data_IF_732768367855
#
_entry.id   IF_732768367855
#
_cell.length_a   1.000
_cell.length_b   1.000
_cell.length_c   1.000
_cell.angle_alpha   90.00
_cell.angle_beta   90.00
_cell.angle_gamma   90.00
#
_symmetry.space_group_name_H-M   'P 1'
#
loop_
_entity.id
_entity.type
_entity.pdbx_description
1 polymer ?
#
# COMPACT_ATOMS: atom_id res chain seq x y z
N UNK A 1 -6.02 12.43 -6.83
CA UNK A 1 -5.80 11.09 -6.51
C UNK A 1 -7.16 10.85 -5.39
N UNK A 2 -7.93 11.46 -5.48
CA UNK A 2 -9.11 11.05 -4.53
C UNK A 2 -10.15 10.16 -5.78
N UNK A 3 -9.84 10.91 -6.74
CA UNK A 3 -10.39 9.71 -8.30
C UNK A 3 -9.99 8.57 -8.66
N UNK A 4 -8.49 8.31 -8.37
CA UNK A 4 -7.98 7.03 -8.26
C UNK A 4 -8.08 6.35 -7.10
N UNK A 5 -7.40 6.46 -6.30
CA UNK A 5 -7.18 6.12 -4.96
C UNK A 5 -7.90 5.46 -4.53
N UNK A 6 -9.14 5.99 -4.31
CA UNK A 6 -10.51 6.20 -3.33
C UNK A 6 -11.65 5.08 -3.71
N UNK A 7 -11.89 5.42 -5.27
CA UNK A 7 -12.32 4.03 -5.66
C UNK A 7 -11.78 2.78 -6.45
N UNK A 8 -10.40 2.82 -6.37
CA UNK A 8 -9.74 1.89 -6.77
C UNK A 8 -9.91 0.96 -5.26
N UNK A 9 -9.54 1.49 -4.09
CA UNK A 9 -9.76 0.90 -2.91
C UNK A 9 -11.17 0.36 -2.58
N UNK A 10 -12.66 1.05 -3.23
CA UNK A 10 -13.93 0.64 -2.60
C UNK A 10 -13.72 -0.39 -3.64
N UNK A 11 -13.50 -0.14 -4.52
CA UNK A 11 -13.61 -2.01 -5.39
C UNK A 11 -12.90 -3.20 -5.15
N UNK A 12 -11.53 -2.75 -4.12
CA UNK A 12 -11.16 -3.51 -3.97
C UNK A 12 -11.38 -4.85 -3.03
N UNK A 13 -12.43 -4.02 -1.92
CA UNK A 13 -13.36 -4.75 -0.87
C UNK A 13 -14.19 -5.47 -1.71
N UNK A 14 -14.87 -5.38 -2.70
CA UNK A 14 -15.84 -6.28 -3.25
C UNK A 14 -14.94 -7.46 -4.01
N UNK A 15 -13.48 -7.06 -4.77
CA UNK A 15 -13.02 -8.21 -4.88
C UNK A 15 -12.15 -8.87 -4.04
N UNK A 16 -11.68 -8.47 -3.03
CA UNK A 16 -11.73 -9.28 -1.80
C UNK A 16 -12.47 -10.49 -1.76
N UNK A 17 -13.86 -9.71 -1.55
CA UNK A 17 -14.89 -10.60 -1.06
C UNK A 17 -15.07 -11.79 -1.78
N UNK A 18 -15.24 -11.41 -3.60
CA UNK A 18 -14.97 -12.26 -4.77
C UNK A 18 -13.82 -13.47 -4.65
N UNK A 19 -12.95 -12.60 -4.50
CA UNK A 19 -11.90 -13.48 -4.71
C UNK A 19 -11.47 -14.78 -3.56
N UNK A 20 -11.80 -14.15 -2.31
CA UNK A 20 -12.08 -15.29 -1.12
C UNK A 20 -13.13 -16.73 -0.99
N UNK A 21 -14.35 -15.85 -1.82
CA UNK A 21 -15.50 -16.99 -2.22
C UNK A 21 -14.95 -17.92 -3.31
N UNK A 22 -14.02 -17.37 -4.29
CA UNK A 22 -13.50 -17.81 -5.72
C UNK A 22 -12.93 -18.99 -4.90
N UNK A 23 -11.56 -19.06 -3.96
CA UNK A 23 -10.69 -19.88 -3.29
C UNK A 23 -11.31 -21.05 -2.37
N UNK A 24 -12.51 -20.03 -1.48
CA UNK A 24 -13.38 -21.41 -0.76
C UNK A 24 -14.81 -22.09 -1.57
N UNK A 25 -14.25 -22.17 -3.20
CA UNK A 25 -15.52 -22.42 -3.81
C UNK A 25 -17.28 -22.19 -3.02
N UNK A 26 -17.37 -20.66 -3.05
CA UNK A 26 -19.17 -20.51 -2.64
C UNK A 26 -18.89 -19.06 -4.06
N UNK A 27 -20.26 -18.61 -3.98
CA UNK A 27 -20.70 -17.34 -4.77
C UNK A 27 -20.25 -15.85 -4.50
N UNK A 28 -20.03 -16.08 -2.97
CA UNK A 28 -19.62 -14.46 -2.59
C UNK A 28 -20.62 -13.35 -2.85
N UNK A 29 -20.68 -12.53 -2.36
CA UNK A 29 -21.53 -11.30 -2.29
C UNK A 29 -22.08 -10.83 -3.29
N UNK A 30 -23.40 -11.36 -3.49
CA UNK A 30 -24.71 -11.51 -4.90
C UNK A 30 -26.35 -11.14 -4.11
N UNK A 31 -26.12 -10.42 -3.57
CA UNK A 31 -27.43 -10.44 -2.46
C UNK A 31 -28.17 -9.50 -2.61
N UNK A 32 -27.38 -8.24 -2.79
CA UNK A 32 -27.77 -6.27 -3.46
C UNK A 32 -27.85 -6.35 -3.98
N UNK A 33 -29.63 -6.25 -4.64
CA UNK A 33 -29.99 -5.99 -6.24
C UNK A 33 -31.33 -4.40 -5.54
N UNK A 34 -31.46 -4.48 -6.88
CA UNK A 34 -32.50 -3.34 -7.53
C UNK A 34 -33.49 -4.25 -7.94
N UNK A 35 -34.65 -5.04 -7.80
CA UNK A 35 -35.69 -5.50 -8.07
C UNK A 35 -35.04 -7.03 -9.26
N UNK A 36 -34.89 -6.82 -10.45
CA UNK A 36 -34.35 -8.11 -10.61
C UNK A 36 -32.72 -7.77 -11.17
N UNK A 37 -32.25 -6.65 -11.00
CA UNK A 37 -30.62 -6.53 -11.37
C UNK A 37 -29.91 -6.92 -10.21
N UNK A 38 -29.18 -8.28 -10.50
CA UNK A 38 -28.15 -7.99 -9.25
C UNK A 38 -26.45 -7.81 -9.17
N UNK A 39 -25.86 -6.81 -10.55
CA UNK A 39 -24.97 -6.52 -10.89
C UNK A 39 -24.09 -7.20 -10.17
N UNK A 40 -23.47 -8.49 -9.79
CA UNK A 40 -22.97 -9.36 -9.82
C UNK A 40 -22.04 -8.88 -8.64
N UNK A 41 -22.79 -8.37 -7.86
CA UNK A 41 -22.30 -7.92 -6.55
C UNK A 41 -22.00 -6.21 -6.29
N UNK A 42 -21.64 -5.36 -7.42
CA UNK A 42 -20.95 -4.28 -7.46
C UNK A 42 -22.21 -3.34 -6.56
N UNK A 43 -23.25 -3.66 -6.20
CA UNK A 43 -24.80 -3.30 -5.54
C UNK A 43 -23.70 -3.39 -3.76
N UNK A 44 -23.06 -4.14 -3.46
CA UNK A 44 -22.67 -4.21 -2.41
C UNK A 44 -21.98 -2.78 -1.91
N UNK A 45 -21.35 -2.58 -2.44
CA UNK A 45 -20.61 -1.06 -2.13
C UNK A 45 -21.23 -0.20 -1.92
N UNK A 46 -22.29 -0.41 -2.79
CA UNK A 46 -23.13 1.15 -1.92
C UNK A 46 -24.08 0.77 -1.05
N UNK A 47 -24.56 -0.12 -0.69
CA UNK A 47 -24.87 -0.99 0.43
C UNK A 47 -24.35 -0.97 1.78
N UNK A 48 -22.60 -1.20 1.56
CA UNK A 48 -21.74 -0.96 2.67
C UNK A 48 -21.43 0.32 3.29
N UNK A 49 -21.55 1.44 2.10
CA UNK A 49 -21.38 2.60 2.52
C UNK A 49 -23.06 2.86 2.98
N UNK A 50 -24.30 3.43 2.77
CA UNK A 50 -24.81 3.54 3.38
C UNK A 50 -25.51 2.82 4.68
N UNK A 51 -25.50 1.50 4.51
CA UNK A 51 -25.40 0.62 5.83
C UNK A 51 -24.48 1.72 7.12
N UNK A 52 -22.98 1.94 6.65
CA UNK A 52 -21.66 2.74 7.63
C UNK A 52 -22.74 3.95 7.94
N UNK A 53 -23.16 4.35 7.22
CA UNK A 53 -23.35 6.18 7.19
C UNK A 53 -25.24 6.23 8.36
N UNK A 54 -26.03 5.16 8.12
CA UNK A 54 -26.86 4.83 9.09
C UNK A 54 -26.91 4.24 10.54
N UNK A 55 -25.76 3.25 10.37
CA UNK A 55 -25.69 2.32 11.87
C UNK A 55 -25.17 3.55 12.86
N UNK A 56 -25.93 3.03 13.77
CA UNK A 56 -25.61 4.08 14.89
C UNK A 56 -23.63 3.75 15.61
N UNK A 57 -23.23 4.69 15.76
CA UNK A 57 -21.83 5.52 16.01
C UNK A 57 -22.03 5.43 18.03
N UNK A 58 -20.92 4.57 18.67
CA UNK A 58 -21.25 4.46 19.94
C UNK A 58 -19.76 4.68 20.20
N UNK A 59 -19.82 5.54 21.35
CA UNK A 59 -18.12 5.69 21.95
C UNK A 59 -18.79 4.68 23.45
N UNK A 60 -17.92 3.93 24.08
CA UNK A 60 -17.77 3.23 25.14
C UNK A 60 -17.57 4.15 26.36
N UNK A 61 -18.06 4.25 27.14
CA UNK A 61 -18.27 4.51 28.50
C UNK A 61 -15.98 4.37 28.95
N UNK A 62 -16.21 5.56 29.72
CA UNK A 62 -14.88 6.36 30.04
C UNK A 62 -14.05 6.01 28.91
N UNK A 63 -14.17 6.17 28.00
CA UNK A 63 -13.35 6.16 26.36
C UNK A 63 -12.90 7.94 26.13
N UNK A 64 -12.16 7.97 26.16
CA UNK A 64 -11.03 9.94 25.53
C UNK A 64 -12.37 10.49 24.26
N UNK A 65 -12.92 10.74 24.58
CA UNK A 65 -13.66 10.78 23.18
C UNK A 65 -13.03 11.58 22.43
N UNK A 66 -11.92 12.68 22.96
CA UNK A 66 -11.55 13.35 21.37
C UNK A 66 -10.40 12.60 20.80
N UNK A 67 -9.47 11.61 21.47
CA UNK A 67 -8.51 11.16 20.54
C UNK A 67 -9.19 9.95 20.36
N UNK A 68 -10.42 9.45 20.63
CA UNK A 68 -10.97 8.54 19.83
C UNK A 68 -11.99 9.15 18.26
N UNK A 69 -12.21 10.27 18.23
CA UNK A 69 -12.68 10.69 17.25
C UNK A 69 -11.89 10.93 16.42
N UNK A 70 -10.52 11.57 16.44
CA UNK A 70 -9.65 11.78 15.55
C UNK A 70 -8.27 10.64 14.97
N UNK A 71 -8.41 9.29 16.10
CA UNK A 71 -7.70 8.03 15.52
C UNK A 71 -8.06 7.61 13.87
N UNK A 72 -8.90 7.75 13.37
CA UNK A 72 -9.13 7.14 12.23
C UNK A 72 -9.00 8.10 11.13
N UNK A 73 -9.07 9.22 11.37
CA UNK A 73 -8.27 10.59 10.57
C UNK A 73 -6.75 10.56 10.01
N UNK A 74 -6.03 9.87 11.09
CA UNK A 74 -4.41 9.65 10.98
C UNK A 74 -4.21 8.73 9.92
N UNK A 75 -5.14 7.82 10.16
CA UNK A 75 -4.59 6.74 9.10
C UNK A 75 -5.47 7.37 7.73
N UNK A 76 -6.34 7.54 7.66
CA UNK A 76 -6.88 7.95 6.21
C UNK A 76 -5.81 9.25 5.75
N UNK A 77 -5.95 10.52 6.47
CA UNK A 77 -4.50 11.18 6.12
C UNK A 77 -3.55 10.43 5.44
N UNK A 78 -2.36 9.47 6.11
CA UNK A 78 -1.48 9.25 5.82
C UNK A 78 -1.57 8.44 4.89
N UNK A 79 -2.76 7.23 4.71
CA UNK A 79 -3.06 6.67 2.92
C UNK A 79 -3.01 7.55 1.60
N UNK A 80 -4.00 8.95 1.91
CA UNK A 80 -4.19 9.92 0.61
C UNK A 80 -3.11 10.47 0.39
N UNK A 81 -2.15 11.15 1.54
CA UNK A 81 -1.20 12.06 1.51
C UNK A 81 0.06 11.05 0.74
N UNK A 82 0.61 9.80 0.67
CA UNK A 82 0.97 9.25 0.08
C UNK A 82 1.27 9.18 -1.09
N UNK A 83 -0.04 9.25 -1.94
CA UNK A 83 -0.57 9.56 -3.38
C UNK A 83 0.00 10.94 -3.98
N UNK A 84 0.00 12.25 -2.94
CA UNK A 84 0.57 13.09 -2.94
C UNK A 84 1.97 13.33 -4.34
N UNK A 85 3.21 12.03 -3.82
CA UNK A 85 4.19 12.49 -4.80
C UNK A 85 4.48 11.30 -5.59
N UNK A 86 3.26 10.57 -5.74
CA UNK A 86 3.28 9.35 -6.98
C UNK A 86 2.72 9.57 -8.11
N UNK A 87 3.70 9.82 -9.79
CA UNK A 87 3.60 10.09 -10.27
C UNK A 87 2.71 9.37 -11.53
N UNK A 88 2.13 9.61 -11.41
CA UNK A 88 0.29 8.56 -12.22
C UNK A 88 0.64 8.66 -13.74
N UNK A 89 1.51 9.21 -14.54
CA UNK A 89 1.57 9.79 -16.20
C UNK A 89 2.82 11.25 -15.76
N UNK A 90 3.32 10.77 -17.03
CA UNK A 90 4.09 11.87 -17.59
C UNK A 90 3.25 13.13 -17.72
N UNK A 91 4.11 14.72 -17.80
CA UNK A 91 3.05 15.53 -17.68
C UNK A 91 2.74 15.95 -19.75
N UNK A 92 1.89 16.67 -19.00
CA UNK A 92 1.25 17.50 -20.68
C UNK A 92 1.34 19.21 -20.36
N UNK A 93 1.99 19.44 -21.31
CA UNK A 93 2.55 20.87 -21.29
C UNK A 93 3.19 21.15 -19.88
N UNK A 94 2.00 22.11 -19.10
CA UNK A 94 2.50 22.59 -17.91
C UNK A 94 1.82 21.97 -16.75
N UNK A 95 1.11 20.93 -17.24
CA UNK A 95 0.01 19.87 -16.55
C UNK A 95 0.57 18.58 -15.96
N UNK A 96 0.75 18.26 -14.52
CA UNK A 96 1.54 17.16 -14.17
C UNK A 96 0.45 16.17 -13.52
N UNK A 97 0.96 15.28 -13.92
CA UNK A 97 0.12 13.97 -12.89
C UNK A 97 0.23 13.54 -11.52
N UNK A 98 0.94 14.51 -11.04
CA UNK A 98 1.51 14.49 -9.45
C UNK A 98 1.38 15.94 -9.00
N UNK A 99 1.09 15.83 -7.52
CA UNK A 99 0.97 16.65 -6.71
C UNK A 99 1.45 17.54 -6.48
N UNK A 100 2.47 16.82 -5.96
CA UNK A 100 4.24 17.56 -5.43
C UNK A 100 5.13 16.44 -5.44
N UNK A 101 6.35 17.51 -6.43
CA UNK A 101 8.01 16.68 -6.72
C UNK A 101 8.52 17.15 -5.75
N UNK A 102 8.50 16.46 -4.39
CA UNK A 102 9.25 16.88 -3.50
C UNK A 102 10.80 16.10 -3.57
N UNK A 103 12.17 17.23 -3.13
CA UNK A 103 13.27 16.33 -2.50
C UNK A 103 13.60 16.52 -1.60
N UNK A 104 13.73 15.53 -0.38
CA UNK A 104 13.78 14.03 -0.72
C UNK A 104 12.30 13.51 -0.75
N UNK A 105 11.91 13.06 -2.18
CA UNK A 105 10.45 12.70 -2.16
C UNK A 105 10.18 11.20 -1.37
N UNK A 106 11.17 10.37 -1.19
CA UNK A 106 10.67 8.99 -0.47
C UNK A 106 10.70 9.26 1.14
N UNK A 107 11.66 10.30 1.52
CA UNK A 107 12.07 10.46 2.80
C UNK A 107 9.89 10.86 3.53
N UNK A 108 9.40 11.47 2.46
CA UNK A 108 8.37 12.33 2.33
C UNK A 108 7.14 11.24 3.03
N UNK A 109 7.41 10.58 2.02
CA UNK A 109 6.09 9.12 1.89
C UNK A 109 6.56 8.51 3.70
N UNK A 110 8.06 8.05 4.19
CA UNK A 110 7.92 7.64 4.96
C UNK A 110 7.65 8.74 6.50
N UNK A 111 7.94 9.05 6.24
CA UNK A 111 7.40 10.60 7.34
C UNK A 111 5.84 10.45 7.66
N UNK A 112 5.65 10.14 6.35
CA UNK A 112 3.54 10.42 6.25
C UNK A 112 3.14 8.72 6.21
N UNK A 113 3.97 7.81 6.14
CA UNK A 113 3.43 6.41 6.67
C UNK A 113 3.61 6.11 8.32
N UNK A 114 4.32 6.78 8.66
CA UNK A 114 4.67 6.99 10.10
C UNK A 114 3.34 7.63 10.86
N UNK A 115 3.18 8.27 10.45
CA UNK A 115 1.39 8.85 10.98
C UNK A 115 0.28 7.87 11.03
N UNK A 116 0.49 6.45 10.42
CA UNK A 116 -0.55 6.09 10.57
C UNK A 116 -0.59 4.91 11.76
N UNK A 117 0.56 5.07 12.41
CA UNK A 117 1.05 4.09 13.62
C UNK A 117 0.45 5.04 14.87
N UNK A 118 0.44 6.33 14.59
CA UNK A 118 -0.36 6.95 15.73
C UNK A 118 -2.34 6.65 15.35
N UNK A 119 -2.50 6.48 14.35
CA UNK A 119 -4.17 6.09 14.24
C UNK A 119 -4.33 4.91 14.81
N UNK A 120 -3.25 3.84 14.78
CA UNK A 120 -3.64 2.57 15.36
C UNK A 120 -3.15 2.58 17.02
N UNK A 121 -1.88 3.60 17.60
CA UNK A 121 -2.18 3.47 19.10
C UNK A 121 -3.26 4.62 19.32
N UNK A 122 -3.57 5.96 19.17
CA UNK A 122 -4.75 6.53 19.25
C UNK A 122 -6.11 5.54 19.84
N UNK A 123 -6.27 5.16 18.69
CA UNK A 123 -7.18 4.14 18.59
C UNK A 123 -7.35 3.07 19.66
N UNK A 124 -6.36 2.23 20.03
CA UNK A 124 -5.88 1.26 21.25
C UNK A 124 -6.12 1.66 22.30
N UNK A 125 -5.22 3.17 22.82
CA UNK A 125 -5.25 3.50 23.80
C UNK A 125 -6.57 5.10 24.31
N UNK A 126 -7.16 4.95 23.44
CA UNK A 126 -8.53 5.37 23.74
C UNK A 126 -10.13 5.32 23.99
N UNK A 127 -9.74 4.21 23.47
CA UNK A 127 -10.95 2.84 23.44
C UNK A 127 -10.89 2.32 24.98
N UNK A 128 -10.42 2.61 25.89
CA UNK A 128 -10.49 1.79 27.19
C UNK A 128 -10.71 0.20 27.34
N UNK A 129 -10.39 -0.36 26.25
CA UNK A 129 -10.71 -1.65 26.08
C UNK A 129 -9.16 -2.15 25.87
N UNK A 130 -8.77 -3.83 26.95
CA UNK A 130 -7.63 -3.88 27.18
C UNK A 130 -7.32 -4.76 25.83
N UNK A 131 -8.28 -5.22 25.17
CA UNK A 131 -7.92 -5.86 23.71
C UNK A 131 -7.21 -4.87 23.06
N UNK A 132 -8.20 -3.52 22.62
CA UNK A 132 -7.82 -2.40 22.13
C UNK A 132 -6.20 -2.00 22.41
N UNK A 133 -5.97 -1.71 23.32
CA UNK A 133 -4.82 -1.23 24.10
C UNK A 133 -3.75 -2.24 23.55
N UNK A 134 -3.90 -3.84 23.54
CA UNK A 134 -2.71 -4.88 23.21
C UNK A 134 -2.98 -4.82 21.65
N UNK A 135 -4.02 -4.61 20.52
CA UNK A 135 -4.12 -4.50 19.56
C UNK A 135 -2.96 -3.42 18.87
N UNK A 136 -3.70 -1.84 19.44
CA UNK A 136 -2.35 -0.64 18.90
C UNK A 136 -1.05 -0.73 19.49
N UNK A 137 -1.04 -1.53 20.75
CA UNK A 137 0.45 -1.65 20.99
C UNK A 137 1.57 -2.74 20.02
N UNK A 138 0.99 -3.98 19.46
CA UNK A 138 1.09 -4.82 18.65
C UNK A 138 1.22 -4.00 17.03
N UNK A 139 0.27 -3.03 16.57
CA UNK A 139 0.48 -2.72 15.74
C UNK A 139 1.53 -1.37 15.61
N UNK A 140 2.18 -0.73 16.49
CA UNK A 140 3.21 -0.03 16.69
C UNK A 140 4.33 -0.52 16.61
N UNK A 141 4.54 -1.63 17.32
CA UNK A 141 5.21 -2.72 17.35
C UNK A 141 5.96 -2.91 16.29
N UNK A 142 4.88 -3.88 15.25
CA UNK A 142 5.23 -4.38 13.85
C UNK A 142 5.44 -3.30 13.00
N UNK A 143 4.92 -2.22 12.91
CA UNK A 143 4.66 -1.18 11.78
C UNK A 143 6.29 -0.16 12.48
N UNK A 144 6.17 -0.01 12.79
CA UNK A 144 7.75 1.07 13.00
C UNK A 144 9.03 0.10 12.95
N UNK A 145 9.09 -1.00 13.27
CA UNK A 145 10.22 -2.18 12.97
C UNK A 145 10.08 -2.19 11.51
N UNK A 146 9.32 -2.60 10.68
CA UNK A 146 8.87 -2.58 9.41
C UNK A 146 9.23 -1.62 8.58
N UNK A 147 8.98 -0.11 8.83
CA UNK A 147 9.25 0.33 8.27
C UNK A 147 10.92 0.63 8.38
N UNK A 148 11.71 0.61 9.42
CA UNK A 148 13.31 0.26 9.20
C UNK A 148 13.99 -0.45 8.09
N UNK A 149 13.07 -1.99 8.07
CA UNK A 149 13.55 -2.30 6.75
C UNK A 149 12.95 -2.60 5.46
N UNK A 150 12.11 -1.43 5.50
CA UNK A 150 11.30 -0.76 4.46
C UNK A 150 12.27 0.44 3.50
N UNK A 151 13.45 1.22 4.79
CA UNK A 151 13.80 2.13 4.37
C UNK A 151 15.43 1.76 3.82
N UNK A 152 15.80 0.75 4.72
CA UNK A 152 17.25 0.25 4.34
C UNK A 152 16.87 -0.71 3.00
N UNK A 153 15.66 -1.33 2.39
CA UNK A 153 15.59 -1.87 1.44
C UNK A 153 15.82 -1.20 0.32
N UNK A 154 15.27 0.25 0.34
CA UNK A 154 15.51 1.21 -0.79
C UNK A 154 16.48 1.98 -0.51
N UNK A 155 17.49 1.78 0.27
CA UNK A 155 18.94 1.87 0.10
C UNK A 155 19.58 1.80 -0.94
N UNK A 156 19.52 0.68 -1.67
CA UNK A 156 19.85 0.23 -2.78
C UNK A 156 19.19 0.86 -4.07
N UNK A 157 17.99 1.37 -4.41
CA UNK A 157 17.55 2.24 -5.26
C UNK A 157 18.38 3.10 -5.19
N UNK A 158 18.10 4.14 -4.16
CA UNK A 158 19.20 5.66 -3.85
C UNK A 158 20.25 5.26 -4.29
N UNK A 159 21.12 4.17 -4.13
CA UNK A 159 22.26 4.10 -4.85
C UNK A 159 22.46 4.07 -6.86
N UNK A 160 21.26 3.30 -6.90
CA UNK A 160 21.82 3.10 -8.74
C UNK A 160 21.26 4.27 -9.33
N UNK A 161 20.04 4.57 -8.94
CA UNK A 161 19.21 6.14 -9.34
C UNK A 161 19.96 7.52 -8.69
N UNK A 162 20.81 7.23 -8.42
CA UNK A 162 21.83 8.87 -7.46
C UNK A 162 20.72 10.17 -6.91
N UNK A 163 19.35 9.59 -6.51
CA UNK A 163 18.33 10.30 -6.07
C UNK A 163 17.65 10.01 -5.27
N UNK A 164 16.65 10.60 -4.69
CA UNK A 164 15.50 10.12 -4.15
C UNK A 164 14.18 10.85 -4.21
N UNK A 165 14.18 11.10 -5.11
CA UNK A 165 13.20 12.40 -6.04
C UNK A 165 12.16 11.20 -6.97
N UNK A 166 11.06 10.99 -6.82
CA UNK A 166 10.19 9.97 -6.85
C UNK A 166 10.02 10.10 -9.09
N UNK A 167 10.22 11.01 -9.25
CA UNK A 167 10.08 11.51 -10.51
C UNK A 167 11.33 11.06 -11.24
N UNK A 168 12.39 11.43 -10.48
CA UNK A 168 14.00 11.52 -11.10
C UNK A 168 14.07 9.44 -11.13
N UNK A 169 13.79 8.84 -10.26
CA UNK A 169 14.00 7.41 -10.06
C UNK A 169 13.00 6.79 -11.36
N UNK A 170 11.85 7.01 -11.48
CA UNK A 170 11.01 7.10 -13.02
C UNK A 170 11.79 7.44 -14.12
N UNK A 171 12.50 8.16 -14.22
CA UNK A 171 13.31 8.46 -15.37
C UNK A 171 14.04 7.70 -15.72
N UNK A 172 15.04 7.35 -14.50
CA UNK A 172 15.82 6.43 -14.85
C UNK A 172 15.96 5.08 -14.76
N UNK A 173 14.50 4.77 -14.52
CA UNK A 173 14.26 3.73 -14.67
C UNK A 173 14.08 3.60 -16.72
N UNK A 174 13.51 4.64 -16.89
CA UNK A 174 13.42 4.78 -18.85
C UNK A 174 14.43 4.42 -19.69
N UNK A 175 15.63 4.10 -19.07
CA UNK A 175 17.14 3.92 -19.77
C UNK A 175 17.54 2.46 -20.52
N UNK A 176 17.99 1.72 -21.18
CA UNK A 176 17.68 0.54 -21.70
C UNK A 176 19.15 0.23 -21.67
N UNK A 177 19.27 -1.13 -21.22
CA UNK A 177 20.61 -2.18 -20.88
C UNK A 177 20.45 -3.13 -22.44
N UNK A 178 21.56 -3.33 -23.01
CA UNK A 178 21.88 -4.44 -24.22
C UNK A 178 20.83 -3.69 -25.48
N UNK A 179 21.42 -2.75 -25.69
CA UNK A 179 20.86 -1.77 -26.92
C UNK A 179 19.45 -1.56 -27.36
N UNK A 180 18.45 -1.47 -26.36
CA UNK A 180 17.77 -0.72 -26.19
C UNK A 180 16.06 -2.49 -26.17
N UNK A 181 17.09 -3.44 -25.58
CA UNK A 181 15.80 -4.48 -25.20
C UNK A 181 15.68 -4.62 -23.95
N UNK A 182 16.01 -4.38 -23.08
CA UNK A 182 15.63 -4.43 -21.81
C UNK A 182 16.10 -3.14 -20.59
N UNK A 183 14.46 -2.27 -20.37
CA UNK A 183 14.50 -1.15 -19.76
C UNK A 183 15.32 -1.53 -18.05
N UNK A 184 15.95 -0.69 -17.53
CA UNK A 184 16.48 -0.26 -16.32
C UNK A 184 15.60 -0.41 -14.93
N UNK A 185 14.68 -1.58 -15.16
CA UNK A 185 13.79 -1.22 -14.13
C UNK A 185 14.26 -1.88 -12.92
N UNK A 186 13.46 -1.27 -11.87
CA UNK A 186 13.98 -1.35 -10.24
C UNK A 186 14.46 -3.10 -10.12
N UNK A 187 13.42 -3.67 -10.45
CA UNK A 187 13.24 -4.89 -10.27
C UNK A 187 14.79 -5.77 -11.08
N UNK A 188 14.75 -5.65 -12.21
CA UNK A 188 16.28 -5.71 -12.73
C UNK A 188 17.26 -5.71 -12.03
N UNK A 189 17.90 -4.46 -11.83
CA UNK A 189 18.81 -3.67 -10.97
C UNK A 189 18.94 -4.25 -9.38
N UNK A 190 17.66 -4.04 -8.79
CA UNK A 190 17.65 -4.62 -6.64
C UNK A 190 16.69 -5.48 -7.10
N UNK A 191 16.85 -7.17 -7.74
CA UNK A 191 15.78 -8.22 -7.40
C UNK A 191 15.58 -8.23 -5.94
N UNK A 192 16.95 -8.33 -5.09
CA UNK A 192 16.41 -8.69 -3.75
C UNK A 192 16.21 -7.49 -3.02
N UNK A 193 16.30 -6.26 -3.03
CA UNK A 193 15.51 -5.23 -2.86
C UNK A 193 14.18 -4.81 -3.00
N UNK A 194 13.99 -5.48 -4.03
CA UNK A 194 12.14 -5.74 -3.88
C UNK A 194 11.88 -6.68 -3.50
N UNK A 195 12.24 -7.64 -3.33
CA UNK A 195 11.49 -8.84 -2.35
C UNK A 195 11.62 -8.54 -1.09
N UNK A 196 12.48 -7.75 -0.05
CA UNK A 196 12.76 -7.06 1.39
C UNK A 196 11.60 -5.96 1.25
N UNK A 197 12.27 -5.00 0.22
CA UNK A 197 10.75 -3.38 0.52
C UNK A 197 9.45 -4.28 0.12
N UNK A 198 8.92 -5.48 -0.68
CA UNK A 198 7.57 -5.73 -0.46
C UNK A 198 7.39 -6.26 0.34
N UNK A 199 8.00 -7.25 0.99
CA UNK A 199 7.48 -7.81 2.47
C UNK A 199 7.24 -7.13 3.54
N UNK A 200 8.35 -5.94 3.97
CA UNK A 200 8.08 -4.87 4.25
C UNK A 200 6.54 -3.98 4.13
N UNK A 201 6.60 -3.62 2.67
CA UNK A 201 5.17 -2.82 3.05
C UNK A 201 4.17 -3.79 3.44
N UNK A 202 4.16 -5.40 2.46
CA UNK A 202 2.87 -6.07 3.37
C UNK A 202 2.78 -6.11 4.59
N UNK A 203 4.04 -5.97 5.62
CA UNK A 203 3.50 -5.60 7.12
C UNK A 203 3.63 -4.76 7.34
N UNK A 204 3.74 -3.54 6.85
CA UNK A 204 3.13 -2.52 6.98
C UNK A 204 1.77 -1.96 6.64
N UNK A 205 1.13 -2.50 6.20
CA UNK A 205 -0.41 -2.39 5.72
C UNK A 205 -1.14 -3.30 6.58
N UNK A 206 -0.48 -4.17 7.55
CA UNK A 206 -1.17 -4.85 8.61
C UNK A 206 -1.97 -6.23 8.06
N UNK A 207 -1.64 -6.67 6.88
CA UNK A 207 -2.53 -7.62 6.38
C UNK A 207 -2.06 -8.88 5.95
N UNK A 208 -2.72 -10.15 6.33
CA UNK A 208 -2.31 -11.06 6.92
C UNK A 208 -0.86 -11.50 5.33
N UNK A 209 -0.18 -12.36 5.65
CA UNK A 209 0.10 -13.15 6.78
C UNK A 209 0.91 -12.04 8.03
N UNK A 210 1.03 -10.92 7.99
CA UNK A 210 1.50 -9.93 9.01
C UNK A 210 0.16 -9.46 9.96
N UNK A 211 -0.69 -9.88 10.25
CA UNK A 211 -2.00 -9.88 10.53
C UNK A 211 -1.84 -9.79 12.06
N UNK A 212 -0.97 -9.65 12.71
CA UNK A 212 -0.78 -9.83 14.31
C UNK A 212 -2.02 -8.27 14.92
N UNK A 213 -1.76 -7.09 14.47
CA UNK A 213 -2.36 -6.15 15.48
C UNK A 213 -4.13 -6.07 15.30
N UNK A 214 -4.72 -7.01 14.04
CA UNK A 214 -6.00 -7.33 14.01
C UNK A 214 -6.46 -9.06 14.78
N UNK A 215 -5.87 -9.93 14.45
CA UNK A 215 -5.46 -10.84 15.03
C UNK A 215 -7.11 -11.48 15.66
N UNK A 216 -7.63 -11.73 14.73
CA UNK A 216 -9.27 -11.98 15.03
C UNK A 216 -9.52 -13.36 16.40
N UNK A 217 -8.20 -14.71 15.88
CA UNK A 217 -7.98 -15.88 16.64
C UNK A 217 -7.55 -15.03 18.57
N UNK A 218 -6.89 -13.71 18.25
CA UNK A 218 -6.10 -13.80 19.55
C UNK A 218 -6.67 -12.82 20.06
N UNK A 219 -6.99 -11.67 19.80
CA UNK A 219 -6.89 -9.96 20.24
C UNK A 219 -8.92 -10.13 19.54
N UNK A 220 -9.35 -10.46 19.12
CA UNK A 220 -11.36 -10.29 18.69
C UNK A 220 -10.83 -9.30 17.45
N UNK A 221 -10.32 -8.56 17.33
CA UNK A 221 -10.32 -7.13 16.02
C UNK A 221 -9.10 -5.98 16.66
N UNK A 222 -8.50 -6.56 17.90
CA UNK A 222 -7.90 -5.55 17.39
C UNK A 222 -7.83 -4.16 18.02
N UNK A 223 -7.35 -3.14 17.52
CA UNK A 223 -7.03 -1.39 18.13
C UNK A 223 -8.15 -1.24 17.39
N UNK A 224 -9.39 -1.15 16.81
CA UNK A 224 -10.32 -0.83 15.96
C UNK A 224 -11.73 -1.55 16.40
N UNK A 225 -11.36 -2.53 17.67
CA UNK A 225 -12.50 -3.39 18.22
C UNK A 225 -13.97 -2.67 18.71
N UNK A 226 -13.96 -1.34 19.33
CA UNK A 226 -14.87 -0.66 20.14
C UNK A 226 -15.54 0.50 18.57
N UNK A 227 -14.93 0.45 17.64
CA UNK A 227 -15.23 1.41 16.34
C UNK A 227 -16.55 0.73 15.96
N UNK A 228 -17.05 1.56 14.94
CA UNK A 228 -18.73 1.28 14.66
C UNK A 228 -18.65 2.41 13.83
N UNK A 229 -20.31 2.29 12.63
CA UNK A 229 -20.72 2.88 11.90
C UNK A 229 -19.36 4.02 11.01
N UNK A 230 -19.33 5.13 11.04
CA UNK A 230 -18.79 5.72 10.07
C UNK A 230 -16.73 5.51 10.60
N UNK A 231 -16.29 5.62 11.73
CA UNK A 231 -15.22 5.51 12.59
C UNK A 231 -14.57 4.47 12.04
N UNK A 232 -15.16 2.96 12.24
CA UNK A 232 -15.20 1.87 11.88
C UNK A 232 -14.83 2.03 9.98
N UNK A 233 -15.51 2.31 9.54
CA UNK A 233 -15.24 2.11 8.05
C UNK A 233 -14.72 3.56 7.36
N UNK A 234 -13.75 4.51 7.86
CA UNK A 234 -12.82 5.31 7.52
C UNK A 234 -11.16 4.63 8.07
N UNK A 235 -11.00 3.37 9.28
CA UNK A 235 -10.22 2.45 9.29
C UNK A 235 -9.66 1.78 8.11
N UNK A 236 -10.95 0.52 7.50
CA UNK A 236 -11.17 0.03 6.69
C UNK A 236 -10.81 0.87 5.08
N UNK A 237 -11.48 1.86 4.69
CA UNK A 237 -11.63 2.71 3.92
C UNK A 237 -9.46 3.13 3.20
N UNK A 238 -8.89 3.59 4.85
CA UNK A 238 -7.90 3.76 5.12
C UNK A 238 -6.50 2.58 4.78
N UNK A 239 -7.07 1.40 5.43
CA UNK A 239 -6.34 -0.08 4.83
C UNK A 239 -6.10 -0.29 3.53
N UNK A 240 -7.63 -0.12 3.02
CA UNK A 240 -7.53 -0.50 1.22
C UNK A 240 -6.98 0.67 0.66
N UNK A 241 -7.18 1.67 0.78
CA UNK A 241 -6.12 3.26 0.28
C UNK A 241 -4.18 2.94 0.26
N UNK A 242 -4.29 2.46 1.48
CA UNK A 242 -2.42 2.40 1.96
C UNK A 242 -2.18 1.25 0.98
N UNK A 243 -3.52 -0.02 0.82
CA UNK A 243 -3.02 -1.24 0.09
C UNK A 243 -2.75 -0.46 -1.44
N UNK A 244 -3.54 -0.04 -1.54
CA UNK A 244 -3.73 0.32 -3.33
C UNK A 244 -2.46 1.59 -3.36
N UNK A 245 -1.58 2.44 -2.29
CA UNK A 245 -0.60 2.83 -1.95
C UNK A 245 0.98 2.27 -1.81
N UNK A 246 0.83 1.41 -1.76
CA UNK A 246 2.17 0.26 -1.78
C UNK A 246 1.62 -0.76 -2.70
N UNK A 247 0.72 -0.73 -3.69
CA UNK A 247 1.10 -1.32 -4.96
C UNK A 247 1.24 -0.13 -5.85
N UNK A 248 1.15 0.90 -5.74
CA UNK A 248 1.62 2.21 -6.87
C UNK A 248 3.10 2.16 -6.39
N UNK A 249 3.70 2.42 -5.23
CA UNK A 249 5.10 2.67 -4.74
C UNK A 249 5.63 1.56 -5.44
N UNK A 250 5.42 0.32 -5.33
CA UNK A 250 5.83 -1.02 -5.84
C UNK A 250 6.20 -0.78 -7.41
N UNK A 251 5.05 -0.04 -8.10
CA UNK A 251 5.07 -0.04 -9.71
C UNK A 251 5.79 1.22 -9.86
N UNK A 252 5.83 2.22 -8.88
CA UNK A 252 7.08 3.38 -9.07
C UNK A 252 8.13 2.79 -9.37
N UNK A 253 8.54 2.49 -7.89
CA UNK A 253 9.86 2.25 -8.14
C UNK A 253 10.82 0.83 -8.32
N UNK A 254 9.67 0.08 -8.67
CA UNK A 254 10.57 -1.36 -9.43
C UNK A 254 10.23 -1.66 -11.08
N UNK A 255 8.97 -0.85 -11.72
CA UNK A 255 8.22 -1.61 -12.18
C UNK A 255 8.17 0.02 -13.61
N UNK A 256 9.41 0.88 -13.65
CA UNK A 256 9.56 2.39 -14.08
C UNK A 256 8.26 2.93 -14.03
N UNK A 257 7.46 2.78 -13.22
CA UNK A 257 6.27 4.39 -12.89
C UNK A 257 5.34 4.08 -14.24
N UNK A 258 5.27 5.41 -14.61
CA UNK A 258 4.29 5.45 -15.90
C UNK A 258 5.02 4.72 -16.87
N UNK A 259 6.06 4.70 -17.15
CA UNK A 259 7.17 4.98 -18.55
C UNK A 259 6.61 3.46 -19.43
N UNK A 260 6.05 3.67 -20.33
CA UNK A 260 5.95 2.31 -21.39
C UNK A 260 7.14 1.65 -22.34
N UNK A 261 7.42 0.92 -22.11
CA UNK A 261 8.33 0.07 -22.51
C UNK A 261 8.52 0.26 -24.24
N UNK A 262 9.09 0.08 -24.73
CA UNK A 262 9.62 0.46 -26.16
C UNK A 262 8.78 1.58 -27.06
N UNK A 263 7.68 2.40 -25.74
CA UNK A 263 7.17 3.72 -26.66
C UNK A 263 7.93 4.57 -27.39
N UNK A 264 9.22 4.83 -27.39
CA UNK A 264 10.08 5.54 -27.95
C UNK A 264 10.64 4.86 -29.15
N UNK A 265 10.10 3.80 -29.42
CA UNK A 265 10.06 3.33 -31.09
C UNK A 265 8.85 3.99 -31.59
N UNK A 266 7.78 4.33 -31.05
CA UNK A 266 6.66 4.94 -31.51
C UNK A 266 6.83 6.57 -31.62
N UNK A 267 7.49 7.07 -32.35
CA UNK A 267 7.97 9.34 -32.13
C UNK A 267 6.68 9.76 -32.59
N UNK A 268 5.74 9.23 -33.70
CA UNK A 268 4.93 9.66 -34.31
C UNK A 268 3.71 9.51 -33.70
N UNK A 269 3.69 9.08 -32.20
CA UNK A 269 2.37 8.89 -31.21
C UNK A 269 1.84 10.14 -30.79
N UNK A 270 0.69 10.39 -31.18
CA UNK A 270 -0.11 12.23 -30.29
C UNK A 270 0.08 11.93 -29.26
N UNK A 271 0.58 12.95 -28.04
CA UNK A 271 0.67 13.12 -26.86
C UNK A 271 -0.39 12.13 -25.84
N UNK A 272 -1.92 12.68 -26.65
CA UNK A 272 -2.76 11.99 -25.77
C UNK A 272 -2.77 10.92 -25.47
N UNK A 273 -2.45 9.68 -26.47
CA UNK A 273 -2.35 8.42 -27.09
C UNK A 273 -0.89 7.94 -25.79
N UNK A 274 -0.14 8.94 -25.86
CA UNK A 274 1.19 8.42 -25.04
C UNK A 274 0.73 8.30 -23.37
N UNK A 275 0.15 9.56 -23.09
CA UNK A 275 -0.25 9.54 -21.79
C UNK A 275 -1.61 8.33 -21.31
N UNK A 276 -2.34 7.98 -22.34
CA UNK A 276 -3.34 7.35 -22.29
C UNK A 276 -3.04 5.81 -21.68
N UNK A 277 -1.59 5.54 -22.84
CA UNK A 277 -0.91 4.15 -22.39
C UNK A 277 -0.22 4.54 -21.17
N UNK A 278 0.53 5.07 -20.68
CA UNK A 278 1.06 5.32 -19.34
C UNK A 278 0.23 5.39 -18.05
N UNK A 279 -1.15 5.75 -18.29
CA UNK A 279 -1.88 5.78 -16.92
C UNK A 279 -2.40 3.89 -17.38
N UNK A 280 -2.58 3.45 -18.76
CA UNK A 280 -3.42 2.44 -18.46
C UNK A 280 -2.25 0.97 -18.00
N UNK A 281 -0.89 1.48 -18.41
CA UNK A 281 0.29 0.73 -17.93
C UNK A 281 0.39 0.98 -16.11
N UNK A 282 0.43 2.22 -15.83
CA UNK A 282 0.44 2.26 -14.25
C UNK A 282 -0.75 1.35 -13.42
N UNK A 283 -2.18 1.91 -14.09
CA UNK A 283 -3.03 0.88 -13.46
C UNK A 283 -3.00 -0.84 -13.44
N UNK A 284 -2.61 -0.93 -14.89
CA UNK A 284 -2.32 -2.31 -14.99
C UNK A 284 -1.49 -3.25 -13.46
N UNK A 285 -0.55 -2.70 -13.41
CA UNK A 285 0.69 -3.15 -12.69
C UNK A 285 -0.16 -2.81 -11.39
N UNK A 286 -0.67 -1.61 -10.69
CA UNK A 286 -0.73 -1.35 -9.42
C UNK A 286 -2.24 -2.51 -9.13
N UNK A 287 -2.74 -2.62 -10.20
CA UNK A 287 -3.64 -3.53 -10.27
C UNK A 287 -3.28 -5.00 -9.88
N UNK A 288 -2.42 -5.80 -10.73
CA UNK A 288 -1.70 -6.68 -10.04
C UNK A 288 -1.04 -6.77 -8.88
N UNK A 289 -0.48 -5.92 -8.54
CA UNK A 289 0.07 -6.07 -7.23
C UNK A 289 -0.92 -6.14 -5.94
N UNK A 290 -2.31 -5.02 -6.38
CA UNK A 290 -3.41 -5.37 -5.67
C UNK A 290 -3.37 -6.79 -5.42
N UNK A 291 -4.06 -7.40 -6.20
CA UNK A 291 -3.89 -9.03 -6.93
C UNK A 291 -3.35 -9.54 -6.13
N UNK A 292 -2.34 -9.85 -5.95
CA UNK A 292 -1.12 -10.10 -5.95
C UNK A 292 -1.39 -10.28 -3.85
N UNK A 293 -1.59 -9.03 -3.44
CA UNK A 293 -1.67 -9.16 -2.06
C UNK A 293 -2.61 -9.47 -1.42
N UNK A 294 -3.70 -9.52 -2.07
CA UNK A 294 -5.14 -10.37 -1.85
C UNK A 294 -4.81 -11.83 -2.14
N UNK A 295 -3.80 -12.41 -3.05
CA UNK A 295 -3.62 -13.64 -2.73
C UNK A 295 -2.76 -13.85 -1.81
N UNK A 296 -1.82 -13.59 -1.69
CA UNK A 296 -1.10 -13.73 -0.44
C UNK A 296 -2.10 -14.08 0.93
N UNK A 297 -2.94 -13.45 1.22
CA UNK A 297 -3.87 -13.06 2.45
C UNK A 297 -4.34 -14.54 2.64
N UNK A 298 -5.06 -15.35 1.21
CA UNK A 298 -5.82 -16.18 1.18
C UNK A 298 -4.80 -17.68 1.07
N UNK A 299 -3.11 -17.67 0.71
CA UNK A 299 -2.69 -18.39 0.42
C UNK A 299 -1.81 -19.07 1.76
N UNK A 300 -1.15 -17.57 2.21
CA UNK A 300 -0.21 -17.79 3.00
C UNK A 300 -0.68 -17.82 4.58
N UNK A 301 -0.04 -19.08 5.70
CA UNK A 301 -0.95 -19.43 6.89
C UNK A 301 -0.38 -17.53 7.58
N UNK A 302 -1.26 -17.73 9.03
CA UNK A 302 -0.85 -16.27 9.56
C UNK A 302 0.44 -16.68 10.37
N UNK A 303 1.30 -15.66 10.34
CA UNK A 303 2.21 -15.80 11.43
C UNK A 303 1.82 -15.11 12.67
N UNK A 304 2.12 -15.42 13.85
CA UNK A 304 2.49 -15.43 15.31
C UNK A 304 3.06 -13.69 15.48
N UNK A 305 2.98 -12.92 16.48
CA UNK A 305 3.62 -11.73 16.73
C UNK A 305 4.80 -11.96 17.09
N UNK A 306 5.30 -13.27 17.59
CA UNK A 306 6.88 -13.71 17.99
C UNK A 306 7.73 -13.83 16.52
N UNK A 307 7.30 -14.50 15.15
CA UNK A 307 7.59 -15.20 14.39
C UNK A 307 7.43 -13.49 13.39
N UNK A 308 6.34 -12.52 13.37
CA UNK A 308 6.51 -11.66 12.59
C UNK A 308 7.83 -10.56 13.13
N UNK A 309 7.76 -10.34 14.63
CA UNK A 309 9.00 -9.45 15.17
C UNK A 309 10.47 -10.69 14.15
N UNK A 310 10.71 -11.36 14.91
CA UNK A 310 11.99 -12.39 14.48
C UNK A 310 12.19 -12.57 13.51
N UNK A 311 11.13 -12.45 12.13
CA UNK A 311 11.23 -12.14 10.22
C UNK A 311 12.31 -11.22 10.39
N UNK A 312 11.39 -9.65 10.77
CA UNK A 312 12.20 -8.49 10.82
C UNK A 312 13.69 -8.21 11.15
N UNK A 313 13.57 -8.62 12.49
CA UNK A 313 15.05 -8.56 12.79
C UNK A 313 15.86 -9.12 12.62
N UNK A 314 15.60 -10.71 12.41
CA UNK A 314 16.63 -11.97 12.66
C UNK A 314 16.96 -12.05 11.15
N UNK A 315 16.00 -11.71 9.97
CA UNK A 315 16.27 -12.03 8.73
C UNK A 315 16.29 -10.46 7.85
N UNK A 316 15.24 -10.15 7.93
CA UNK A 316 14.96 -8.48 6.57
C UNK A 316 16.17 -7.35 6.92
N UNK A 317 16.69 -7.68 8.24
CA UNK A 317 17.40 -6.45 8.40
C UNK A 317 18.70 -6.95 8.04
N UNK A 318 19.46 -7.92 8.83
CA UNK A 318 20.50 -8.33 8.45
C UNK A 318 20.87 -8.35 6.66
N UNK A 319 19.77 -8.94 5.96
CA UNK A 319 19.90 -9.50 4.48
C UNK A 319 19.35 -7.86 3.90
N UNK A 320 18.60 -6.79 4.43
CA UNK A 320 18.85 -5.29 3.45
C UNK A 320 20.13 -5.09 3.95
N UNK A 321 20.74 -5.20 5.26
CA UNK A 321 21.99 -5.03 4.99
C UNK A 321 23.41 -5.13 3.90
N UNK A 322 23.47 -6.26 3.58
CA UNK A 322 23.64 -7.33 2.77
C UNK A 322 23.73 -7.01 1.33
N UNK A 323 22.37 -6.25 1.25
CA UNK A 323 21.99 -5.82 -0.18
C UNK A 323 21.95 -4.20 -0.31
N UNK A 324 22.57 -3.62 0.85
CA UNK A 324 23.55 -2.24 0.47
C UNK A 324 25.02 -2.50 -0.11
N UNK A 325 25.42 -3.24 0.96
CA UNK A 325 27.07 -3.65 0.77
C UNK A 325 27.17 -4.46 -1.17
N UNK A 326 26.47 -5.21 -1.22
CA UNK A 326 26.76 -6.10 -2.33
C UNK A 326 26.57 -4.59 -3.57
N UNK A 327 25.25 -3.96 -3.34
CA UNK A 327 24.61 -2.86 -5.00
C UNK A 327 26.38 -1.80 -4.28
N UNK A 328 26.73 -1.31 -3.85
CA UNK A 328 28.00 -0.30 -3.65
C UNK A 328 29.03 -1.14 -4.44
N UNK A 329 29.27 -2.59 -3.87
CA UNK A 329 30.38 -3.33 -4.44
C UNK A 329 30.48 -3.64 -6.26
N UNK A 330 29.09 -3.69 -6.27
CA UNK A 330 28.46 -3.84 -7.91
C UNK A 330 28.67 -2.20 -8.55
N UNK A 331 28.22 -1.48 -7.69
CA UNK A 331 28.85 0.00 -8.57
C UNK A 331 30.00 -0.06 -8.49
N UNK A 332 30.49 -0.12 -7.70
CA UNK A 332 31.79 0.24 -7.67
C UNK A 332 32.97 -0.47 -8.71
N UNK A 333 32.70 -1.76 -8.96
CA UNK A 333 32.59 -2.16 -10.34
C UNK A 333 32.47 -2.26 -11.73
N UNK A 334 31.41 -1.45 -11.75
CA UNK A 334 30.88 -1.09 -13.22
C UNK A 334 31.29 0.57 -13.00
N UNK A 335 32.03 1.60 -11.89
CA UNK A 335 32.33 2.73 -12.45
C UNK A 335 33.55 2.93 -12.80
#
# INVERSE_FOLDING_TARGET
>A
ILLFAMPLGTVLTLMERKWSAMIQDRVGPNRANIGKFTGHGVLHLAADGLKSIFKEDTIPKGANGFLYLIAPFFGLIAAVATFAIIPIAGPIGDFTFQVTDVNPGLLFIFAITSLNVYGAVLAGTSSNSKFALLGGTRASAQMISYEVFMGLALMGVFMVYGTTRVSEIVNGQNEYWFGNLVPMWGIFTQPLGFILFFTALVAETKRAPFDAPEGESEIVAGYFLEYSGMRWSAFMLAEYVSLVGVAALMTTLFFGGYHVPWLHLWESAPQWLVTVLQILKFTFFTVVFCWFQIQLRWTVPKFRFDQTMGLGWKKLLPLSLVNIIVTALVILTLA
#
